data_IF_341879745502
#
_entry.id   IF_341879745502
#
_cell.length_a   1.000
_cell.length_b   1.000
_cell.length_c   1.000
_cell.angle_alpha   90.00
_cell.angle_beta   90.00
_cell.angle_gamma   90.00
#
_symmetry.space_group_name_H-M   'P 1'
#
loop_
_entity.id
_entity.type
_entity.pdbx_description
1 polymer ?
#
# COMPACT_ATOMS: atom_id res chain seq x y z
N UNK A 1 5.72 -11.34 4.91
CA UNK A 1 5.26 -10.86 3.51
C UNK A 1 4.49 -9.63 4.26
N UNK A 2 5.20 -8.90 4.00
CA UNK A 2 4.28 -7.25 4.61
C UNK A 2 3.61 -6.24 3.88
N UNK A 3 2.77 -6.09 3.96
CA UNK A 3 2.16 -4.66 3.29
C UNK A 3 1.92 -3.44 4.01
N UNK A 4 2.00 -2.52 3.07
CA UNK A 4 2.16 -1.21 3.19
C UNK A 4 0.46 -0.69 2.36
N UNK A 5 0.21 0.04 3.28
CA UNK A 5 -1.26 1.07 2.77
C UNK A 5 -1.42 2.43 3.51
N UNK A 6 -1.14 2.79 2.14
CA UNK A 6 -1.24 3.88 2.26
C UNK A 6 -1.84 5.11 0.88
N UNK A 7 -2.24 6.13 0.89
CA UNK A 7 -2.68 6.91 0.51
C UNK A 7 -1.86 7.88 -0.58
N UNK A 8 -0.62 8.00 0.52
CA UNK A 8 0.35 9.09 -0.20
C UNK A 8 1.34 8.41 -0.34
N UNK A 9 1.93 8.37 -1.41
CA UNK A 9 3.58 7.55 -1.75
C UNK A 9 3.74 7.91 -3.37
N UNK A 10 5.47 7.96 -3.40
CA UNK A 10 5.93 8.35 -4.31
C UNK A 10 5.34 7.77 -5.84
N UNK A 11 5.27 8.58 -7.12
CA UNK A 11 6.12 9.75 -7.15
C UNK A 11 5.56 11.08 -6.16
N UNK A 12 4.53 11.16 -6.06
CA UNK A 12 3.64 12.40 -5.34
C UNK A 12 4.60 12.50 -4.43
N UNK A 13 5.08 14.18 -4.08
CA UNK A 13 6.04 14.64 -3.32
C UNK A 13 5.67 15.20 -1.66
N UNK A 14 6.39 14.65 -0.59
CA UNK A 14 5.65 15.10 0.94
C UNK A 14 6.32 14.36 1.59
N UNK A 15 6.17 14.95 3.04
CA UNK A 15 6.56 14.01 3.89
C UNK A 15 6.22 12.82 4.71
N UNK A 16 4.91 12.59 4.34
CA UNK A 16 4.29 11.52 4.29
C UNK A 16 4.56 10.15 3.41
N UNK A 17 4.78 10.63 1.92
CA UNK A 17 5.40 9.90 0.69
C UNK A 17 6.72 9.77 1.15
N UNK A 18 7.34 10.12 1.93
CA UNK A 18 8.94 10.26 1.51
C UNK A 18 8.72 9.03 3.05
N UNK A 19 7.85 8.57 4.19
CA UNK A 19 8.21 8.16 5.36
C UNK A 19 7.73 7.21 4.79
N UNK A 20 6.45 6.91 4.47
CA UNK A 20 6.37 5.13 3.64
C UNK A 20 6.76 4.61 2.49
N UNK A 21 7.43 5.40 1.33
CA UNK A 21 9.04 4.97 1.11
C UNK A 21 9.70 4.27 1.36
N UNK A 22 10.38 5.17 2.75
CA UNK A 22 11.34 4.99 3.40
C UNK A 22 11.20 3.54 4.37
N UNK A 23 10.02 3.44 5.10
CA UNK A 23 9.55 2.38 5.36
C UNK A 23 9.56 1.15 4.76
N UNK A 24 8.52 1.14 3.31
CA UNK A 24 8.70 -0.01 1.90
C UNK A 24 9.87 -0.57 2.11
N UNK A 25 11.27 0.63 1.28
CA UNK A 25 12.16 0.14 1.03
C UNK A 25 12.88 -0.75 2.22
N UNK A 26 13.14 -0.28 3.38
CA UNK A 26 14.03 -0.92 4.65
C UNK A 26 13.33 -1.95 4.66
N UNK A 27 11.81 -2.49 4.58
CA UNK A 27 11.56 -3.62 5.08
C UNK A 27 11.95 -4.88 4.21
N UNK A 28 11.94 -4.06 2.57
CA UNK A 28 11.95 -4.94 1.42
C UNK A 28 13.53 -5.46 1.44
N UNK A 29 14.39 -5.19 1.94
CA UNK A 29 15.65 -5.61 2.63
C UNK A 29 15.72 -7.06 3.12
N UNK A 30 14.66 -7.17 3.74
CA UNK A 30 15.25 -8.55 4.30
C UNK A 30 13.52 -9.25 4.05
N UNK A 31 12.54 -8.60 3.56
CA UNK A 31 11.25 -9.49 3.63
C UNK A 31 10.80 -8.70 1.83
N UNK A 32 9.25 -9.93 1.85
CA UNK A 32 8.40 -9.59 0.57
C UNK A 32 7.83 -8.33 0.81
N UNK A 33 7.36 -7.41 0.44
CA UNK A 33 6.54 -6.31 0.57
C UNK A 33 5.84 -5.91 -0.35
N UNK A 34 4.04 -5.52 -0.34
CA UNK A 34 3.31 -5.40 -1.21
C UNK A 34 2.50 -3.82 -0.82
N UNK A 35 2.85 -3.27 -1.72
CA UNK A 35 2.39 -1.49 -1.43
C UNK A 35 0.86 -1.32 -2.07
N UNK A 36 -0.11 -0.73 -1.03
CA UNK A 36 -1.35 -0.33 -1.86
C UNK A 36 -1.33 0.85 -1.55
N UNK A 37 -1.71 1.47 -2.66
CA UNK A 37 -1.67 3.14 -2.65
C UNK A 37 -2.44 3.40 -3.62
N UNK A 38 -2.89 4.88 -3.55
CA UNK A 38 -3.50 5.58 -4.33
C UNK A 38 -3.06 6.11 -5.48
N UNK A 39 -3.72 6.40 -7.05
CA UNK A 39 -3.15 6.43 -8.20
C UNK A 39 -2.50 7.52 -8.20
N UNK A 40 -1.50 7.90 -8.97
CA UNK A 40 -1.11 8.96 -9.43
C UNK A 40 -0.53 8.73 -11.08
N UNK A 41 -0.64 9.94 -11.49
CA UNK A 41 -0.74 10.00 -13.37
C UNK A 41 1.05 9.69 -13.64
N UNK A 42 1.76 10.14 -12.70
CA UNK A 42 3.52 9.35 -13.00
C UNK A 42 3.65 7.68 -12.40
N UNK A 43 2.91 7.46 -12.32
CA UNK A 43 3.08 6.05 -11.56
C UNK A 43 4.04 4.82 -11.97
N UNK A 44 4.08 4.69 -13.27
CA UNK A 44 4.24 3.85 -14.25
C UNK A 44 6.15 4.11 -14.46
N UNK A 45 6.69 5.19 -14.50
CA UNK A 45 7.93 5.46 -14.38
C UNK A 45 8.23 4.43 -13.04
N UNK A 46 7.99 5.58 -12.09
CA UNK A 46 8.41 5.30 -10.59
C UNK A 46 8.49 3.61 -10.27
N UNK A 47 7.10 3.28 -10.42
CA UNK A 47 6.82 1.48 -9.96
C UNK A 47 7.72 0.93 -10.69
N UNK A 48 8.46 0.91 -12.15
CA UNK A 48 8.97 0.17 -12.48
C UNK A 48 10.69 -0.03 -11.61
N UNK A 49 10.86 1.02 -11.09
CA UNK A 49 11.93 1.07 -10.73
C UNK A 49 12.32 0.71 -9.19
N UNK A 50 11.01 0.16 -8.85
CA UNK A 50 11.28 -0.40 -7.09
C UNK A 50 11.41 -1.99 -7.55
N UNK A 51 11.90 -2.55 -6.39
CA UNK A 51 11.83 -4.00 -5.91
C UNK A 51 10.96 -4.94 -5.54
N UNK A 52 9.85 -4.07 -4.91
CA UNK A 52 8.69 -4.18 -4.82
C UNK A 52 7.36 -4.14 -5.28
N UNK A 53 6.13 -4.82 -5.20
CA UNK A 53 5.06 -5.41 -5.78
C UNK A 53 4.60 -3.80 -5.49
N UNK A 54 3.74 -3.02 -5.93
CA UNK A 54 3.06 -1.97 -5.87
C UNK A 54 1.49 -1.81 -6.83
N UNK A 55 0.29 -1.72 -6.36
CA UNK A 55 -1.18 -2.25 -6.66
C UNK A 55 -1.10 -0.57 -6.56
N UNK A 56 -2.12 0.11 -7.19
CA UNK A 56 -2.82 1.78 -7.10
C UNK A 56 -3.98 1.75 -7.52
N UNK A 57 -4.84 2.42 -6.45
CA UNK A 57 -6.40 2.59 -6.66
C UNK A 57 -6.47 3.85 -7.37
N UNK A 58 -7.48 4.11 -8.44
CA UNK A 58 -7.99 5.33 -8.91
C UNK A 58 -9.33 5.66 -8.44
N UNK A 59 -10.00 7.03 -8.85
CA UNK A 59 -11.44 6.81 -8.81
C UNK A 59 -11.77 7.65 -7.81
N UNK A 60 -12.93 8.45 -7.59
CA UNK A 60 -13.28 9.17 -6.72
C UNK A 60 -12.93 9.05 -5.24
N UNK A 61 -12.95 9.95 -4.18
CA UNK A 61 -12.48 9.53 -3.21
C UNK A 61 -13.35 8.17 -2.57
N UNK A 62 -14.27 7.97 -2.15
CA UNK A 62 -15.12 6.98 -1.84
C UNK A 62 -15.28 6.02 -2.21
N UNK A 63 -15.11 5.63 -3.64
CA UNK A 63 -15.15 4.43 -4.26
C UNK A 63 -13.41 3.90 -4.43
N UNK A 64 -12.73 4.75 -4.30
CA UNK A 64 -11.56 4.35 -4.12
C UNK A 64 -10.75 3.70 -3.01
N UNK A 65 -11.37 4.23 -1.96
CA UNK A 65 -11.31 3.43 -0.69
C UNK A 65 -11.89 2.29 -0.67
N UNK A 66 -12.87 2.29 -0.85
CA UNK A 66 -14.01 0.26 -1.21
C UNK A 66 -12.97 -0.10 -1.93
N UNK A 67 -12.55 0.09 -2.87
CA UNK A 67 -11.65 -0.80 -4.02
C UNK A 67 -10.57 -1.27 -3.47
N UNK A 68 -9.66 -0.67 -2.90
CA UNK A 68 -8.71 -0.64 -1.98
C UNK A 68 -8.66 -1.86 -1.18
N UNK A 69 -9.62 -1.55 -0.45
CA UNK A 69 -10.04 -2.43 0.86
C UNK A 69 -10.42 -3.69 0.28
N UNK A 70 -11.19 -3.49 -0.79
CA UNK A 70 -11.44 -4.69 -1.56
C UNK A 70 -9.89 -6.05 -1.96
N UNK A 71 -9.27 -4.73 -2.68
CA UNK A 71 -7.90 -5.63 -3.24
C UNK A 71 -7.24 -6.11 -1.93
N UNK A 72 -7.13 -5.26 -0.81
CA UNK A 72 -6.67 -6.22 0.19
C UNK A 72 -7.04 -6.98 0.62
N UNK A 73 -8.37 -7.41 1.42
CA UNK A 73 -8.83 -8.63 1.94
C UNK A 73 -8.64 -10.07 0.99
N UNK A 74 -8.88 -9.51 -0.31
CA UNK A 74 -8.66 -10.37 -1.31
C UNK A 74 -7.33 -11.01 -1.36
N UNK A 75 -6.05 -9.90 -1.32
CA UNK A 75 -4.99 -10.29 -1.14
C UNK A 75 -4.15 -11.05 0.25
N UNK A 76 -5.24 -10.35 1.64
CA UNK A 76 -4.72 -11.37 2.83
C UNK A 76 -5.37 -12.94 2.75
N UNK A 77 -6.88 -13.25 1.94
CA UNK A 77 -6.93 -14.36 1.59
C UNK A 77 -6.19 -15.65 1.24
N UNK A 78 -5.59 -15.24 0.31
CA UNK A 78 -4.24 -15.92 -0.68
C UNK A 78 -3.16 -16.00 -0.21
N UNK A 79 -2.33 -14.93 0.60
CA UNK A 79 -1.01 -14.72 1.04
C UNK A 79 -0.99 -14.70 2.76
N UNK A 80 -0.11 -15.43 2.91
CA UNK A 80 -0.14 -14.68 5.10
C UNK A 80 0.81 -14.17 4.94
N UNK A 81 0.40 -13.05 5.66
CA UNK A 81 0.98 -11.61 5.41
C UNK A 81 1.21 -11.35 7.49
N UNK A 82 2.48 -10.75 7.34
CA UNK A 82 3.06 -11.03 8.68
C UNK A 82 2.48 -10.03 9.74
N UNK A 83 2.52 -8.32 8.51
CA UNK A 83 2.20 -7.13 9.13
C UNK A 83 1.58 -6.48 8.44
N UNK A 84 0.58 -5.29 8.63
CA UNK A 84 0.44 -4.76 7.76
C UNK A 84 0.68 -3.19 8.55
N UNK A 85 1.38 -1.96 8.11
CA UNK A 85 1.53 -1.11 8.12
C UNK A 85 0.87 0.09 6.85
N UNK A 86 0.45 1.06 7.78
CA UNK A 86 -0.36 1.74 7.13
C UNK A 86 -0.04 3.50 7.68
N UNK A 87 -0.52 4.73 6.68
CA UNK A 87 -0.18 5.82 7.11
C UNK A 87 -1.41 6.20 7.74
N UNK A 88 -2.26 6.08 8.25
CA UNK A 88 -3.53 6.30 8.82
C UNK A 88 -3.95 5.38 9.47
N UNK A 89 -5.06 5.31 10.22
CA UNK A 89 -5.70 4.48 11.10
C UNK A 89 -6.63 4.21 10.05
N UNK A 90 -7.47 5.19 9.68
CA UNK A 90 -8.62 5.11 8.41
C UNK A 90 -8.39 4.39 7.47
N UNK A 91 -6.70 4.10 6.55
CA UNK A 91 -6.89 3.00 6.43
C UNK A 91 -7.14 1.83 5.86
N UNK A 92 -7.12 1.65 7.34
CA UNK A 92 -7.38 0.31 7.84
C UNK A 92 -9.05 -0.08 7.90
N UNK A 93 -9.65 0.93 8.04
CA UNK A 93 -11.62 0.63 8.28
C UNK A 93 -11.61 -0.28 7.62
N UNK A 94 -12.01 -0.63 6.44
CA UNK A 94 -12.51 -1.60 5.35
C UNK A 94 -11.56 -2.76 5.41
N UNK A 95 -10.54 -3.18 6.18
CA UNK A 95 -9.96 -4.37 5.99
C UNK A 95 -10.10 -5.33 6.92
N UNK A 96 -10.40 -6.44 6.80
CA UNK A 96 -10.69 -7.80 7.47
C UNK A 96 -9.16 -8.17 7.53
N UNK A 97 -9.45 -8.09 9.08
CA UNK A 97 -7.54 -9.73 9.66
C UNK A 97 -8.25 -10.14 10.23
N UNK A 98 -7.34 -11.22 10.31
CA UNK A 98 -8.06 -12.32 11.22
C UNK A 98 -7.24 -12.41 12.70
N UNK A 99 -6.43 -11.24 13.09
CA UNK A 99 -5.34 -11.14 13.64
C UNK A 99 -6.57 -10.57 15.40
N UNK A 100 -6.48 -11.29 16.37
CA UNK A 100 -6.95 -11.24 17.37
C UNK A 100 -6.13 -10.37 18.08
#
# INVERSE_FOLDING_TARGET
MYIVVTRSFPPEVGGMQNLMWGLACSIAKYNLVKVFADFHENYKEHDQKVSFSIDRVGGIKFLRKIRKAQLINEFLKENKVQGIIADHWKSLELIKTDKK
#
